data_IF_171193063494
#
_entry.id   IF_171193063494
#
_cell.length_a   1.000
_cell.length_b   1.000
_cell.length_c   1.000
_cell.angle_alpha   90.00
_cell.angle_beta   90.00
_cell.angle_gamma   90.00
#
_symmetry.space_group_name_H-M   'P 1'
#
loop_
_entity.id
_entity.type
_entity.pdbx_description
1 polymer ?
#
# COMPACT_ATOMS: atom_id res chain seq x y z
N UNK A 1 -7.95 -23.19 1.32
CA UNK A 1 -7.11 -21.76 1.50
C UNK A 1 -7.94 -21.05 2.18
N UNK A 2 -7.51 -20.98 3.64
CA UNK A 2 -8.45 -20.23 4.68
C UNK A 2 -7.82 -18.57 4.58
N UNK A 3 -8.55 -17.44 3.96
CA UNK A 3 -7.60 -16.29 3.84
C UNK A 3 -9.06 -15.33 5.08
N UNK A 4 -8.78 -14.60 5.74
CA UNK A 4 -9.46 -13.57 6.78
C UNK A 4 -9.19 -12.37 5.23
N UNK A 5 -10.64 -12.26 5.10
CA UNK A 5 -11.11 -10.33 4.71
C UNK A 5 -11.14 -9.77 6.14
N UNK A 6 -10.61 -8.52 5.51
CA UNK A 6 -10.39 -7.25 6.72
C UNK A 6 -11.50 -6.44 6.76
N UNK A 7 -11.98 -6.14 5.10
CA UNK A 7 -12.81 -5.07 4.56
C UNK A 7 -13.48 -5.97 3.56
N UNK A 8 -14.81 -6.18 3.62
CA UNK A 8 -15.48 -6.49 2.45
C UNK A 8 -16.34 -5.67 1.66
N UNK A 9 -16.34 -4.81 2.33
CA UNK A 9 -17.63 -3.71 1.12
C UNK A 9 -16.36 -2.14 1.51
N UNK A 10 -16.85 -1.51 0.20
CA UNK A 10 -16.16 -0.32 -0.57
C UNK A 10 -16.31 0.86 0.96
N UNK A 11 -14.65 0.53 1.45
CA UNK A 11 -14.71 1.95 2.50
C UNK A 11 -13.95 3.38 1.81
N UNK A 12 -15.18 4.15 1.36
CA UNK A 12 -14.76 5.81 1.59
C UNK A 12 -14.23 6.27 2.44
N UNK A 13 -13.22 7.42 2.08
CA UNK A 13 -11.96 8.14 3.09
C UNK A 13 -12.30 9.60 3.21
N UNK A 14 -13.81 10.30 3.62
CA UNK A 14 -13.91 11.00 2.99
C UNK A 14 -12.72 12.41 3.73
N UNK A 15 -12.63 12.04 4.44
CA UNK A 15 -11.46 13.72 5.36
C UNK A 15 -10.40 12.90 5.98
N UNK A 16 -9.39 13.01 6.44
CA UNK A 16 -8.03 12.62 6.78
C UNK A 16 -7.86 11.55 7.53
N UNK A 17 -7.11 10.62 6.90
CA UNK A 17 -6.54 9.23 7.53
C UNK A 17 -7.27 8.84 8.80
N UNK A 18 -7.84 7.32 8.29
CA UNK A 18 -8.33 6.31 9.07
C UNK A 18 -6.83 5.98 9.90
N UNK A 19 -7.06 5.88 11.42
CA UNK A 19 -6.11 4.55 12.06
C UNK A 19 -7.38 3.41 11.94
N UNK A 20 -7.32 2.42 11.85
CA UNK A 20 -7.20 1.55 12.49
C UNK A 20 -6.64 0.31 13.28
N UNK A 21 -6.47 -0.34 14.49
CA UNK A 21 -6.19 -0.58 15.56
C UNK A 21 -5.86 -1.55 15.23
N UNK A 22 -4.19 -1.94 15.52
CA UNK A 22 -3.23 -2.55 15.27
C UNK A 22 -3.42 -4.71 15.61
N UNK A 23 -4.91 -4.70 16.57
CA UNK A 23 -4.85 -5.71 17.17
C UNK A 23 -6.19 -6.39 16.44
N UNK A 24 -6.69 -5.93 15.56
CA UNK A 24 -7.89 -5.85 14.52
C UNK A 24 -6.75 -6.80 13.36
N UNK A 25 -5.69 -6.56 12.33
CA UNK A 25 -4.92 -6.58 12.06
C UNK A 25 -4.26 -7.60 12.28
N UNK A 26 -3.98 -9.15 11.52
CA UNK A 26 -2.71 -10.10 11.93
C UNK A 26 -1.76 -9.79 10.90
N UNK A 27 -0.86 -9.96 11.62
CA UNK A 27 0.32 -10.13 11.05
C UNK A 27 0.63 -11.11 9.82
N UNK A 28 1.43 -10.32 8.71
CA UNK A 28 1.38 -11.10 7.53
C UNK A 28 2.74 -12.07 7.50
N UNK A 29 2.63 -13.30 7.55
CA UNK A 29 3.35 -14.48 7.47
C UNK A 29 3.50 -14.93 6.50
N UNK A 30 2.56 -15.25 5.23
CA UNK A 30 3.13 -16.09 4.06
C UNK A 30 2.28 -15.33 2.86
N UNK A 31 1.24 -15.09 2.90
CA UNK A 31 0.68 -13.83 1.52
C UNK A 31 -0.25 -13.09 1.79
N UNK A 32 -0.28 -11.75 1.19
CA UNK A 32 -1.21 -10.68 1.24
C UNK A 32 -1.34 -10.11 -0.04
N UNK A 33 -2.43 -9.78 -0.27
CA UNK A 33 -3.02 -9.01 -1.22
C UNK A 33 -4.41 -7.68 -0.18
N UNK A 34 -3.58 -6.44 -1.14
CA UNK A 34 -4.48 -5.34 -0.73
C UNK A 34 -4.77 -4.89 -2.30
N UNK A 35 -6.07 -4.68 -2.07
CA UNK A 35 -6.95 -3.86 -3.85
C UNK A 35 -7.64 -2.75 -3.06
N UNK A 36 -7.55 -1.48 -3.93
CA UNK A 36 -7.73 -0.22 -3.71
C UNK A 36 -8.20 0.46 -4.66
N UNK A 37 -9.16 1.36 -4.67
CA UNK A 37 -9.68 2.59 -5.95
C UNK A 37 -8.77 3.68 -5.05
N UNK A 38 -8.60 4.21 -5.99
CA UNK A 38 -7.36 5.84 -5.82
C UNK A 38 -7.42 6.89 -6.51
N UNK A 39 -7.96 7.86 -6.10
CA UNK A 39 -8.09 9.01 -6.77
C UNK A 39 -7.23 10.23 -5.79
N UNK A 40 -6.09 10.61 -6.93
CA UNK A 40 -4.87 11.40 -6.13
C UNK A 40 -5.64 13.18 -6.26
N UNK A 41 -5.83 13.63 -5.99
CA UNK A 41 -6.15 15.17 -6.15
C UNK A 41 -5.11 16.19 -6.23
N UNK A 42 -4.33 15.77 -5.22
CA UNK A 42 -3.05 16.74 -5.15
C UNK A 42 -1.86 15.88 -4.56
N UNK A 43 -0.91 16.49 -4.77
CA UNK A 43 0.39 15.85 -3.91
C UNK A 43 1.52 16.41 -3.16
N UNK A 44 1.88 16.45 -2.29
CA UNK A 44 3.28 17.44 -1.82
C UNK A 44 4.68 17.69 -2.10
N UNK A 45 5.33 18.25 -1.60
CA UNK A 45 6.93 17.97 -1.68
C UNK A 45 7.17 17.15 -1.00
N UNK A 46 6.61 16.59 0.22
CA UNK A 46 7.35 15.81 1.00
C UNK A 46 6.85 14.36 0.68
N UNK A 47 6.69 13.47 1.71
CA UNK A 47 6.48 11.93 1.55
C UNK A 47 4.99 11.69 1.74
N UNK A 48 4.29 11.11 1.12
CA UNK A 48 2.22 11.12 1.70
C UNK A 48 2.17 9.78 2.00
N UNK A 49 1.58 9.15 2.82
CA UNK A 49 0.51 7.78 3.19
C UNK A 49 -0.52 7.80 2.58
N UNK A 50 -0.32 6.51 1.80
CA UNK A 50 -2.06 6.11 1.17
C UNK A 50 -2.28 4.90 1.87
N UNK A 51 -1.56 4.04 2.65
CA UNK A 51 -1.93 3.42 3.42
C UNK A 51 -0.60 2.40 4.07
N UNK A 52 -0.73 2.54 5.76
CA UNK A 52 0.70 2.07 6.47
C UNK A 52 0.15 0.92 7.60
N UNK A 53 1.07 -0.32 7.69
CA UNK A 53 0.63 -0.94 9.07
C UNK A 53 1.93 -0.93 9.48
N UNK A 54 1.72 -0.35 10.49
CA UNK A 54 3.04 -0.86 11.88
C UNK A 54 2.94 0.49 12.86
N UNK A 55 3.97 0.05 13.68
CA UNK A 55 3.87 0.91 15.00
C UNK A 55 4.69 2.41 15.09
N UNK A 56 5.71 2.85 13.75
CA UNK A 56 6.18 3.24 12.92
C UNK A 56 6.92 3.62 11.69
N UNK A 57 7.47 4.41 10.81
CA UNK A 57 7.86 4.55 9.29
C UNK A 57 8.92 3.48 9.25
N UNK A 58 9.20 2.52 9.80
CA UNK A 58 10.57 1.48 9.92
C UNK A 58 9.57 0.54 10.00
N UNK A 59 8.27 0.21 10.11
CA UNK A 59 7.38 -0.87 10.49
C UNK A 59 6.04 -1.22 8.91
N UNK A 60 6.57 -0.93 7.77
CA UNK A 60 6.08 -1.03 6.54
C UNK A 60 5.10 -1.80 5.91
N UNK A 61 4.69 -3.28 6.57
CA UNK A 61 4.04 -4.12 6.10
C UNK A 61 2.59 -4.44 6.26
N UNK A 62 1.79 -4.16 5.42
CA UNK A 62 2.19 -3.41 4.24
C UNK A 62 2.21 -2.20 3.75
N UNK A 63 2.85 -1.07 2.93
CA UNK A 63 2.29 0.26 2.74
C UNK A 63 2.54 0.82 1.36
N UNK A 64 1.71 1.80 0.76
CA UNK A 64 2.01 2.71 0.05
C UNK A 64 2.14 3.66 -0.01
N UNK A 65 3.10 4.59 -0.61
CA UNK A 65 3.64 5.53 -0.39
C UNK A 65 3.17 6.65 -1.44
N UNK A 66 3.40 7.75 -1.59
CA UNK A 66 3.36 9.24 -3.04
C UNK A 66 4.84 9.37 -2.55
N UNK A 67 5.74 9.64 -3.89
CA UNK A 67 6.88 9.90 -4.04
C UNK A 67 6.94 11.28 -3.67
N UNK A 68 8.12 12.51 -3.07
CA UNK A 68 8.16 13.65 -3.13
C UNK A 68 8.28 14.10 -4.63
N UNK A 69 7.64 15.15 -4.59
CA UNK A 69 7.27 15.76 -5.75
C UNK A 69 6.89 15.45 -7.22
N UNK A 70 6.08 14.40 -6.98
CA UNK A 70 5.46 13.22 -7.96
C UNK A 70 3.95 12.74 -7.38
N UNK A 71 3.18 12.69 -8.67
CA UNK A 71 2.44 11.59 -7.96
C UNK A 71 2.56 10.40 -8.35
N UNK A 72 4.10 9.78 -7.69
CA UNK A 72 4.41 8.39 -7.75
C UNK A 72 4.04 7.32 -7.46
N UNK A 73 4.29 6.23 -7.10
CA UNK A 73 3.50 5.17 -6.07
C UNK A 73 4.97 4.66 -5.60
N UNK A 74 4.90 4.49 -4.07
CA UNK A 74 6.38 3.48 -3.53
C UNK A 74 5.70 2.92 -2.50
N UNK A 75 4.77 1.38 -2.89
CA UNK A 75 4.85 0.66 -2.60
C UNK A 75 6.00 -0.30 -1.68
N UNK A 76 5.95 -0.55 -0.19
CA UNK A 76 7.12 -0.94 0.29
C UNK A 76 6.16 -2.11 1.25
N UNK A 77 7.08 -2.83 1.67
CA UNK A 77 7.23 -3.87 3.11
C UNK A 77 8.49 -3.93 3.86
N UNK A 78 8.27 -4.47 5.37
CA UNK A 78 9.48 -5.03 6.18
C UNK A 78 9.60 -6.30 6.13
N UNK A 79 10.98 -6.75 5.97
CA UNK A 79 11.46 -8.21 6.55
C UNK A 79 12.58 -7.91 7.75
N UNK A 80 12.66 -8.94 8.12
CA UNK A 80 14.26 -8.76 9.85
C UNK A 80 15.08 -8.25 8.67
N UNK A 81 15.70 -8.32 8.15
CA UNK A 81 17.18 -8.06 7.21
C UNK A 81 16.33 -6.67 6.72
N UNK A 82 15.74 -6.35 6.07
CA UNK A 82 15.07 -5.44 5.58
C UNK A 82 14.08 -4.10 5.79
N UNK A 83 13.93 -2.76 6.07
CA UNK A 83 13.09 -2.29 6.68
C UNK A 83 12.10 -1.01 5.68
N UNK A 84 12.85 -0.98 4.29
CA UNK A 84 12.02 -0.40 3.03
C UNK A 84 12.23 -1.19 1.73
N UNK A 85 11.98 -2.71 1.77
CA UNK A 85 11.52 -3.38 0.60
C UNK A 85 10.58 -3.62 -0.60
N UNK A 86 10.52 -3.75 -1.40
CA UNK A 86 10.15 -3.65 -2.30
C UNK A 86 10.63 -2.90 -3.73
N UNK A 87 8.99 -2.25 -4.68
CA UNK A 87 9.40 -1.95 -5.58
C UNK A 87 9.72 -0.17 -5.76
N UNK A 88 10.76 0.28 -5.79
CA UNK A 88 11.44 1.66 -5.36
C UNK A 88 10.65 3.12 -5.95
N UNK A 89 10.04 2.71 -7.14
CA UNK A 89 8.86 3.85 -7.89
C UNK A 89 8.42 2.94 -9.03
N UNK A 90 6.79 2.76 -8.51
CA UNK A 90 6.48 2.80 -9.76
C UNK A 90 6.51 3.63 -10.95
N UNK A 91 6.75 3.16 -12.24
CA UNK A 91 7.84 4.16 -13.79
C UNK A 91 6.34 5.17 -13.90
N UNK A 92 4.90 4.55 -13.38
CA UNK A 92 4.06 5.36 -14.22
C UNK A 92 3.45 6.51 -12.73
N UNK A 93 3.92 7.54 -12.97
CA UNK A 93 2.99 8.73 -12.22
C UNK A 93 1.79 8.68 -12.96
N UNK A 94 0.72 9.04 -11.64
CA UNK A 94 -0.24 8.98 -11.54
C UNK A 94 -1.01 10.40 -12.46
N UNK A 95 -1.64 10.44 -13.31
CA UNK A 95 -2.79 11.99 -13.44
C UNK A 95 -3.87 11.88 -12.45
N UNK A 96 -3.58 13.53 -11.89
CA UNK A 96 -4.56 14.08 -10.77
C UNK A 96 -6.30 14.06 -10.99
N UNK A 97 -6.44 14.03 -10.17
CA UNK A 97 -8.06 13.73 -10.71
C UNK A 97 -8.58 12.02 -11.38
N UNK A 98 -8.01 11.23 -11.46
CA UNK A 98 -8.07 10.01 -12.48
C UNK A 98 -8.46 8.90 -11.05
N UNK A 99 -9.02 8.47 -11.45
CA UNK A 99 -9.24 7.00 -10.65
C UNK A 99 -8.44 5.68 -11.46
N UNK A 100 -7.67 5.12 -10.49
CA UNK A 100 -6.93 4.07 -10.57
C UNK A 100 -7.29 2.74 -9.40
N UNK A 101 -7.17 1.83 -10.22
CA UNK A 101 -7.42 -0.29 -9.33
C UNK A 101 -6.11 -0.38 -9.03
N UNK A 102 -5.64 -0.12 -7.93
CA UNK A 102 -4.29 -1.27 -7.28
C UNK A 102 -4.89 -2.00 -6.68
N UNK A 103 -3.58 -2.82 -7.24
CA UNK A 103 -3.14 -3.97 -6.37
C UNK A 103 -1.93 -4.29 -5.71
N UNK A 104 -2.04 -4.75 -4.49
CA UNK A 104 -0.35 -4.96 -4.08
C UNK A 104 -0.64 -6.12 -3.52
N UNK A 105 0.53 -7.15 -3.64
CA UNK A 105 0.49 -8.56 -3.37
C UNK A 105 2.08 -9.00 -2.89
N UNK A 106 1.54 -9.26 -1.93
CA UNK A 106 3.27 -10.27 -1.21
C UNK A 106 3.40 -11.63 -1.35
N UNK A 107 4.39 -12.75 -1.79
CA UNK A 107 4.17 -14.13 -1.38
C UNK A 107 5.44 -14.53 -1.05
N UNK A 108 5.72 -15.40 0.47
CA UNK A 108 6.90 -15.31 0.85
C UNK A 108 7.37 -16.68 0.54
N UNK A 109 6.73 -17.38 -0.16
CA UNK A 109 6.67 -19.36 -0.83
C UNK A 109 7.45 -18.13 -2.55
N UNK A 110 6.87 -17.45 -3.11
CA UNK A 110 7.60 -17.11 -4.19
C UNK A 110 9.02 -16.28 -4.30
N UNK A 111 8.73 -15.30 -2.66
CA UNK A 111 9.95 -14.58 -2.86
C UNK A 111 9.85 -13.01 -3.53
N UNK A 112 8.55 -12.72 -3.60
CA UNK A 112 8.19 -11.82 -4.77
C UNK A 112 7.17 -10.91 -4.32
N UNK A 113 7.20 -9.56 -4.35
CA UNK A 113 6.16 -8.18 -4.36
C UNK A 113 5.56 -8.13 -6.34
N UNK A 114 4.32 -8.33 -6.12
CA UNK A 114 3.85 -7.85 -7.48
C UNK A 114 2.92 -6.69 -7.11
N UNK A 115 3.15 -5.52 -7.73
CA UNK A 115 2.13 -4.19 -7.74
C UNK A 115 1.42 -4.09 -9.30
N UNK A 116 -0.01 -3.88 -9.31
CA UNK A 116 -1.24 -4.04 -10.51
C UNK A 116 -1.40 -2.39 -10.65
N UNK A 117 -1.60 -1.73 -11.43
CA UNK A 117 -1.88 -0.90 -11.86
C UNK A 117 -3.28 -0.87 -12.88
N UNK A 118 -4.42 -0.86 -12.76
CA UNK A 118 -5.34 -0.84 -13.54
C UNK A 118 -5.58 -2.81 -14.12
N UNK A 119 -5.04 -3.50 -13.76
CA UNK A 119 -5.08 -4.95 -13.44
C UNK A 119 -3.99 -5.42 -14.61
N UNK A 120 -2.66 -4.30 -14.76
CA UNK A 120 -1.40 -4.94 -15.68
C UNK A 120 -0.30 -4.60 -14.53
#
# INVERSE_FOLDING_TARGET
MEYKEIFSDSLDFPTNIMHVEDEELPSVTKELSVTLRLNVQSHSTGWQNIFHKGVNNYARTPSIWIWPNTAKLHPRFTTNDCHDCGIDEISIELELNKWYHIGYTLSEPLKRMDFYLNGK
#
